data_IF_025229082121
#
_entry.id   IF_025229082121
#
_cell.length_a   1.000
_cell.length_b   1.000
_cell.length_c   1.000
_cell.angle_alpha   90.00
_cell.angle_beta   90.00
_cell.angle_gamma   90.00
#
_symmetry.space_group_name_H-M   'P 1'
#
loop_
_entity.id
_entity.type
_entity.pdbx_description
1 polymer ?
#
# COMPACT_ATOMS: atom_id res chain seq x y z
N UNK A 1 -20.97 27.80 -24.46
CA UNK A 1 -19.41 27.34 -24.32
C UNK A 1 -19.19 27.19 -22.46
N UNK A 2 -19.44 26.08 -22.08
CA UNK A 2 -19.24 25.74 -20.75
C UNK A 2 -18.04 25.19 -20.62
N UNK A 3 -16.98 25.63 -20.14
CA UNK A 3 -15.99 24.84 -19.78
C UNK A 3 -16.08 24.59 -18.18
N UNK A 4 -16.49 22.83 -18.39
CA UNK A 4 -16.28 22.23 -17.54
C UNK A 4 -15.13 21.99 -16.33
N UNK A 5 -15.33 22.59 -15.29
CA UNK A 5 -14.32 22.93 -14.41
C UNK A 5 -13.77 21.02 -13.98
N UNK A 6 -12.61 21.04 -14.22
CA UNK A 6 -11.58 19.58 -13.57
C UNK A 6 -12.17 20.06 -12.14
N UNK A 7 -12.54 18.84 -11.30
CA UNK A 7 -12.78 18.86 -10.13
C UNK A 7 -11.40 18.54 -9.51
N UNK A 8 -10.79 19.16 -8.42
CA UNK A 8 -9.24 18.83 -7.77
C UNK A 8 -9.60 17.04 -7.29
N UNK A 9 -8.65 16.54 -8.05
CA UNK A 9 -8.13 15.44 -7.50
C UNK A 9 -7.85 15.19 -6.33
N UNK A 10 -8.18 13.84 -5.63
CA UNK A 10 -7.95 13.59 -4.46
C UNK A 10 -6.27 13.72 -3.74
N UNK A 11 -5.95 14.45 -2.95
CA UNK A 11 -4.62 15.00 -2.28
C UNK A 11 -4.16 13.58 -2.57
N UNK A 12 -2.71 13.43 -2.74
CA UNK A 12 -1.91 12.50 -3.17
C UNK A 12 -2.08 11.46 -1.50
N UNK A 13 -2.14 11.78 -0.57
CA UNK A 13 -1.71 11.06 0.91
C UNK A 13 -2.99 11.02 1.36
N UNK A 14 -4.49 11.21 0.69
CA UNK A 14 -5.55 10.87 1.52
C UNK A 14 -5.75 9.31 1.07
N UNK A 15 -6.68 8.81 2.36
CA UNK A 15 -7.22 7.65 1.70
C UNK A 15 -8.72 7.35 2.28
N UNK A 16 -9.57 6.75 1.83
CA UNK A 16 -10.75 5.87 2.26
C UNK A 16 -11.02 5.89 4.15
N UNK A 17 -11.52 6.43 4.76
CA UNK A 17 -11.61 5.93 6.10
C UNK A 17 -12.21 4.62 6.58
N UNK A 18 -12.73 4.09 5.41
CA UNK A 18 -13.41 2.36 5.37
C UNK A 18 -12.96 1.25 6.27
N UNK A 19 -11.38 1.21 5.85
CA UNK A 19 -10.71 0.78 6.20
C UNK A 19 -10.52 0.27 7.92
N UNK A 20 -11.01 1.47 8.56
CA UNK A 20 -10.90 1.90 10.18
C UNK A 20 -12.22 2.61 10.19
N UNK A 21 -13.27 2.26 10.12
CA UNK A 21 -14.60 1.86 10.08
C UNK A 21 -15.12 0.85 11.62
N UNK A 22 -14.28 0.44 11.76
CA UNK A 22 -13.86 -0.50 13.52
C UNK A 22 -13.22 0.94 14.57
N UNK A 23 -12.79 1.69 14.27
CA UNK A 23 -12.86 2.54 15.36
C UNK A 23 -13.60 2.96 16.29
N UNK A 24 -15.11 3.74 15.97
CA UNK A 24 -16.21 3.95 17.02
C UNK A 24 -16.60 2.44 17.60
N UNK A 25 -17.20 1.45 17.15
CA UNK A 25 -17.38 0.05 17.63
C UNK A 25 -16.46 -0.53 18.63
N UNK A 26 -15.48 -0.16 18.12
CA UNK A 26 -14.15 -0.60 19.28
C UNK A 26 -14.04 -0.20 20.51
N UNK A 27 -14.33 1.47 20.17
CA UNK A 27 -13.85 2.11 21.40
C UNK A 27 -15.07 1.87 22.23
N UNK A 28 -16.29 1.59 22.00
CA UNK A 28 -17.61 1.03 22.69
C UNK A 28 -17.32 -0.26 22.97
N UNK A 29 -16.53 -1.11 22.68
CA UNK A 29 -16.70 -2.62 23.44
C UNK A 29 -15.18 -2.56 24.52
N UNK A 30 -14.55 -1.68 24.50
CA UNK A 30 -13.76 -1.03 25.58
C UNK A 30 -14.53 -0.36 26.63
N UNK A 31 -15.84 0.06 26.55
CA UNK A 31 -16.11 1.08 27.59
C UNK A 31 -15.91 2.44 27.56
N UNK A 32 -15.28 2.77 26.27
CA UNK A 32 -15.05 4.04 26.19
C UNK A 32 -16.20 4.92 25.00
N UNK A 33 -16.83 6.03 25.45
CA UNK A 33 -17.32 6.86 24.50
C UNK A 33 -16.77 7.37 22.99
N UNK A 34 -16.63 7.31 22.05
CA UNK A 34 -16.18 7.37 20.75
C UNK A 34 -16.15 8.80 20.53
N UNK A 35 -17.18 9.60 20.84
CA UNK A 35 -16.76 10.91 20.31
C UNK A 35 -16.02 11.83 21.66
N UNK A 36 -15.88 11.37 22.86
CA UNK A 36 -14.70 11.95 24.11
C UNK A 36 -13.57 11.71 23.12
N UNK A 37 -13.21 10.60 23.09
CA UNK A 37 -12.00 9.78 22.49
C UNK A 37 -11.69 10.66 21.69
N UNK A 38 -12.38 10.60 20.10
CA UNK A 38 -12.19 11.57 19.06
C UNK A 38 -12.05 12.70 18.90
N UNK A 39 -12.60 13.64 19.93
CA UNK A 39 -12.45 15.07 20.02
C UNK A 39 -11.49 15.36 21.23
N UNK A 40 -10.86 14.85 21.70
CA UNK A 40 -9.47 14.73 22.67
C UNK A 40 -8.38 14.93 21.87
N UNK A 41 -8.45 13.73 20.77
CA UNK A 41 -7.49 13.39 19.39
C UNK A 41 -7.79 14.82 18.56
N UNK A 42 -8.44 15.41 18.44
CA UNK A 42 -8.58 16.17 17.29
C UNK A 42 -9.83 16.33 16.15
N UNK A 43 -9.93 14.60 16.04
CA UNK A 43 -10.89 14.30 14.81
C UNK A 43 -12.45 14.49 15.38
N UNK A 44 -13.04 14.65 13.75
CA UNK A 44 -14.31 14.72 13.97
C UNK A 44 -14.94 13.54 13.87
N UNK A 45 -15.90 12.97 14.98
CA UNK A 45 -16.34 12.01 15.00
C UNK A 45 -17.96 12.08 13.40
N UNK A 46 -17.59 13.07 12.70
CA UNK A 46 -18.50 12.81 11.59
C UNK A 46 -17.43 11.88 10.18
N UNK A 47 -16.23 12.08 10.56
CA UNK A 47 -15.74 11.36 9.72
C UNK A 47 -15.99 9.63 9.61
N UNK A 48 -16.40 9.06 10.72
CA UNK A 48 -16.99 7.87 10.40
C UNK A 48 -18.64 7.79 10.23
N UNK A 49 -19.30 8.68 9.25
CA UNK A 49 -20.53 8.62 9.15
C UNK A 49 -20.54 7.82 7.48
N UNK A 50 -19.36 8.64 6.96
CA UNK A 50 -19.75 7.85 5.27
C UNK A 50 -18.44 6.97 5.35
N UNK A 51 -17.61 5.70 5.05
CA UNK A 51 -16.73 4.67 4.67
C UNK A 51 -15.83 5.65 3.48
N UNK A 52 -16.60 6.29 2.60
CA UNK A 52 -15.84 7.07 1.70
C UNK A 52 -15.26 8.56 2.05
N UNK A 53 -15.43 8.82 3.36
CA UNK A 53 -14.71 9.88 3.73
C UNK A 53 -13.37 10.03 3.72
N UNK A 54 -12.42 11.11 3.29
CA UNK A 54 -10.79 11.04 3.46
C UNK A 54 -10.13 11.21 4.49
N UNK A 55 -9.52 10.70 5.03
CA UNK A 55 -8.12 10.97 5.99
C UNK A 55 -6.53 11.14 5.50
N UNK A 56 -5.85 11.69 5.73
CA UNK A 56 -4.35 11.44 5.65
C UNK A 56 -3.69 10.31 6.25
N UNK A 57 -2.73 9.64 5.48
CA UNK A 57 -1.98 8.61 5.69
C UNK A 57 -1.54 8.89 7.60
N UNK A 58 -0.92 9.85 7.62
CA UNK A 58 -0.30 10.43 9.08
C UNK A 58 -1.61 10.68 9.79
N UNK A 59 -2.62 11.32 9.67
CA UNK A 59 -3.63 11.68 10.11
C UNK A 59 -4.44 9.95 10.70
N UNK A 60 -4.81 9.06 9.97
CA UNK A 60 -4.68 7.95 10.14
C UNK A 60 -4.05 7.19 11.37
N UNK A 61 -2.40 6.97 11.23
CA UNK A 61 -1.52 6.89 12.15
C UNK A 61 -2.06 7.42 13.36
N UNK A 62 -1.85 9.05 13.58
CA UNK A 62 -1.87 9.75 14.71
C UNK A 62 -3.45 9.16 15.18
N UNK A 63 -4.40 9.24 14.62
CA UNK A 63 -6.04 8.82 15.21
C UNK A 63 -6.07 7.15 15.72
N UNK A 64 -5.25 6.31 15.16
CA UNK A 64 -4.74 4.75 15.59
C UNK A 64 -4.00 5.15 17.11
N UNK A 65 -3.10 5.60 17.40
CA UNK A 65 -1.81 5.94 18.11
C UNK A 65 -2.51 6.17 19.36
N UNK A 66 -3.48 7.37 19.08
CA UNK A 66 -4.15 7.80 19.93
C UNK A 66 -5.42 7.25 20.43
N UNK A 67 -5.90 6.34 19.67
CA UNK A 67 -7.16 5.32 20.41
C UNK A 67 -6.28 4.14 21.56
N UNK A 68 -4.75 4.08 20.90
CA UNK A 68 -4.49 3.28 21.62
C UNK A 68 -4.20 3.81 23.15
N UNK A 69 -3.51 4.85 23.01
CA UNK A 69 -2.93 5.34 24.67
C UNK A 69 -4.30 5.81 25.19
N UNK A 70 -5.42 6.43 24.68
CA UNK A 70 -6.59 6.50 26.01
C UNK A 70 -7.24 4.84 26.33
N UNK A 71 -7.08 3.46 25.15
CA UNK A 71 -8.11 3.02 25.82
C UNK A 71 -7.30 1.91 26.65
N UNK A 72 -5.72 2.48 26.69
CA UNK A 72 -4.80 1.01 26.59
C UNK A 72 -4.78 -0.32 26.02
N UNK A 73 -5.06 -0.50 24.87
CA UNK A 73 -5.56 -1.74 24.13
C UNK A 73 -4.61 -1.77 23.40
N UNK A 74 -3.16 -2.21 23.48
CA UNK A 74 -2.33 -2.56 22.74
C UNK A 74 -2.66 -3.22 21.40
N UNK A 75 -3.49 -4.13 20.99
CA UNK A 75 -3.85 -4.72 20.23
C UNK A 75 -5.22 -3.98 19.62
N UNK A 76 -5.54 -2.87 19.62
CA UNK A 76 -6.69 -2.07 18.79
C UNK A 76 -6.68 -1.99 17.63
N UNK A 77 -5.29 -1.92 16.75
CA UNK A 77 -5.42 -2.12 15.29
C UNK A 77 -6.06 -3.60 14.78
N UNK A 78 -5.76 -4.85 15.78
CA UNK A 78 -6.40 -6.34 15.60
C UNK A 78 -7.58 -6.42 15.39
N UNK A 79 -8.18 -5.76 16.93
CA UNK A 79 -10.06 -5.18 17.22
C UNK A 79 -10.65 -4.48 15.71
N UNK A 80 -9.56 -3.21 15.36
CA UNK A 80 -10.52 -2.81 13.87
C UNK A 80 -10.07 -3.94 13.17
N UNK A 81 -9.77 -4.15 12.53
CA UNK A 81 -9.15 -4.80 11.57
C UNK A 81 -10.50 -6.41 11.63
N UNK A 82 -11.03 -6.60 12.49
CA UNK A 82 -12.10 -7.57 12.83
C UNK A 82 -13.42 -7.32 12.36
N UNK A 83 -13.16 -5.74 12.39
CA UNK A 83 -14.66 -5.42 11.57
C UNK A 83 -14.28 -4.98 10.34
N UNK A 84 -13.34 -5.25 9.78
CA UNK A 84 -12.96 -5.29 7.78
C UNK A 84 -13.29 -6.87 7.32
N UNK A 85 -13.58 -6.15 6.07
CA UNK A 85 -14.00 -7.67 4.65
C UNK A 85 -13.83 -7.14 3.59
N UNK A 86 -14.46 -7.85 2.84
CA UNK A 86 -15.23 -7.74 1.36
C UNK A 86 -15.58 -6.15 1.31
N UNK A 87 -16.59 -6.08 2.16
CA UNK A 87 -17.35 -4.87 2.38
C UNK A 87 -16.64 -3.49 2.20
N UNK A 88 -15.83 -3.37 3.27
CA UNK A 88 -14.91 -2.34 3.84
C UNK A 88 -14.06 -1.89 2.26
N UNK A 89 -13.96 -2.72 1.49
CA UNK A 89 -13.02 -2.52 0.12
C UNK A 89 -13.59 -1.79 -0.71
N UNK A 90 -14.98 -1.62 -0.62
CA UNK A 90 -16.20 -0.63 -1.73
C UNK A 90 -15.97 -1.42 -3.04
N UNK A 91 -15.73 -0.78 -4.55
CA UNK A 91 -16.22 -1.10 -5.74
C UNK A 91 -15.08 -2.68 -5.34
N UNK A 92 -14.10 -2.59 -5.35
CA UNK A 92 -12.69 -3.24 -5.12
C UNK A 92 -13.08 -4.72 -4.45
N UNK A 93 -14.12 -4.76 -3.40
CA UNK A 93 -14.66 -5.91 -2.41
C UNK A 93 -15.77 -6.45 -3.44
N UNK A 94 -16.47 -5.60 -4.26
CA UNK A 94 -17.64 -5.87 -5.24
C UNK A 94 -17.03 -7.05 -6.45
N UNK A 95 -15.87 -6.24 -6.87
CA UNK A 95 -14.91 -6.92 -7.94
C UNK A 95 -14.21 -8.60 -7.51
N UNK A 96 -13.77 -8.42 -6.37
CA UNK A 96 -13.11 -9.52 -5.41
C UNK A 96 -14.38 -10.97 -5.19
N UNK A 97 -15.47 -9.98 -4.56
CA UNK A 97 -16.75 -11.11 -4.89
C UNK A 97 -17.12 -11.86 -5.71
N UNK A 98 -17.22 -11.41 -6.52
CA UNK A 98 -17.87 -11.59 -8.17
C UNK A 98 -16.50 -12.07 -9.36
N UNK A 99 -15.66 -12.81 -8.75
CA UNK A 99 -14.56 -13.58 -9.33
C UNK A 99 -15.05 -14.57 -9.58
N UNK A 100 -14.13 -15.66 -10.82
CA UNK A 100 -14.90 -16.78 -10.91
C UNK A 100 -14.06 -18.23 -9.75
N UNK A 101 -13.17 -17.15 -9.10
CA UNK A 101 -12.42 -18.34 -8.32
C UNK A 101 -11.68 -17.35 -6.96
N UNK A 102 -11.38 -17.97 -6.23
CA UNK A 102 -10.50 -17.40 -4.98
C UNK A 102 -8.96 -17.03 -5.49
N UNK A 103 -8.22 -17.88 -6.63
CA UNK A 103 -7.08 -17.05 -7.41
C UNK A 103 -7.30 -15.90 -8.07
N UNK A 104 -8.48 -15.72 -8.82
CA UNK A 104 -9.21 -14.85 -9.70
C UNK A 104 -9.03 -13.37 -8.97
N UNK A 105 -9.71 -13.67 -7.68
CA UNK A 105 -10.58 -13.03 -6.54
C UNK A 105 -8.87 -12.19 -5.62
N UNK A 106 -7.96 -12.82 -4.99
CA UNK A 106 -7.00 -12.43 -4.64
C UNK A 106 -6.00 -11.44 -5.77
N UNK A 107 -5.99 -11.85 -7.54
CA UNK A 107 -5.51 -11.31 -8.29
C UNK A 107 -6.08 -9.84 -8.52
N UNK A 108 -7.47 -9.53 -8.81
CA UNK A 108 -8.26 -8.57 -8.79
C UNK A 108 -7.94 -7.71 -7.66
N UNK A 109 -7.69 -8.35 -6.44
CA UNK A 109 -7.87 -7.56 -5.29
C UNK A 109 -6.31 -6.70 -5.24
N UNK A 110 -5.02 -7.39 -5.22
CA UNK A 110 -4.24 -7.41 -5.87
C UNK A 110 -3.64 -6.00 -6.69
N UNK A 111 -4.25 -6.11 -7.74
CA UNK A 111 -4.47 -5.50 -9.29
C UNK A 111 -5.44 -3.88 -8.58
N UNK A 112 -6.17 -3.99 -7.99
CA UNK A 112 -7.10 -2.80 -7.83
C UNK A 112 -7.15 -2.33 -5.96
N UNK A 113 -6.11 -2.99 -5.50
CA UNK A 113 -6.05 -2.37 -3.75
C UNK A 113 -5.66 -0.81 -3.76
N UNK A 114 -4.65 -0.18 -5.31
CA UNK A 114 -4.56 1.17 -4.85
C UNK A 114 -5.64 1.71 -4.95
N UNK A 115 -6.82 1.41 -5.86
CA UNK A 115 -8.01 2.13 -5.80
C UNK A 115 -8.55 2.50 -4.40
N UNK A 116 -8.40 1.32 -2.96
CA UNK A 116 -9.11 1.45 -1.96
C UNK A 116 -7.84 1.85 -0.81
N UNK A 117 -6.56 2.16 -0.97
CA UNK A 117 -5.26 2.71 -0.52
C UNK A 117 -3.98 2.84 -0.88
N UNK A 118 -3.80 4.06 -0.77
CA UNK A 118 -2.48 4.83 -0.91
C UNK A 118 -1.63 4.50 -0.05
N UNK A 119 0.14 4.31 -0.33
CA UNK A 119 1.15 4.26 0.70
C UNK A 119 0.93 2.35 1.02
N UNK A 120 0.16 1.77 0.75
CA UNK A 120 0.51 0.44 0.96
C UNK A 120 0.08 -0.40 -0.58
N UNK A 121 0.76 -1.65 -0.57
CA UNK A 121 0.55 -2.63 -1.53
C UNK A 121 0.08 -4.44 -1.12
N UNK A 122 -0.50 -4.88 -1.72
CA UNK A 122 -0.52 -6.08 -1.77
C UNK A 122 0.57 -6.87 -3.00
N UNK A 123 0.73 -8.39 -2.06
CA UNK A 123 1.01 -9.19 -3.56
C UNK A 123 1.04 -10.32 -3.27
N UNK A 124 0.42 -11.38 -4.05
CA UNK A 124 0.27 -12.64 -3.97
C UNK A 124 1.68 -13.56 -4.54
N UNK A 125 2.24 -13.74 -3.74
CA UNK A 125 2.90 -15.05 -3.99
C UNK A 125 2.80 -16.53 -3.80
N UNK A 126 2.92 -17.82 -5.07
CA UNK A 126 2.81 -19.14 -4.93
C UNK A 126 4.13 -19.84 -4.89
N UNK A 127 4.62 -20.62 -4.27
CA UNK A 127 5.63 -21.06 -4.62
C UNK A 127 5.46 -22.46 -3.25
N UNK A 128 6.04 -23.73 -4.47
CA UNK A 128 6.18 -25.16 -3.34
C UNK A 128 4.43 -25.33 -2.55
N UNK A 129 3.25 -25.84 -3.22
CA UNK A 129 2.20 -25.68 -2.50
C UNK A 129 2.01 -24.65 -1.54
N UNK A 130 2.34 -23.48 -1.53
CA UNK A 130 2.44 -22.60 -0.65
C UNK A 130 1.87 -21.22 -1.44
N UNK A 131 0.47 -20.76 -0.79
CA UNK A 131 0.07 -18.92 -1.09
C UNK A 131 0.67 -18.24 0.28
N UNK A 132 1.36 -16.90 -0.51
CA UNK A 132 1.78 -15.81 0.42
C UNK A 132 0.66 -14.72 0.31
N UNK A 133 -0.28 -14.57 0.33
CA UNK A 133 -0.79 -12.91 0.87
C UNK A 133 0.12 -12.08 1.41
N UNK A 134 0.93 -11.05 0.69
CA UNK A 134 1.31 -9.82 1.73
C UNK A 134 1.16 -8.89 1.58
N UNK A 135 0.96 -7.46 2.56
CA UNK A 135 0.79 -6.58 2.80
C UNK A 135 1.92 -5.65 3.29
N UNK A 136 2.70 -4.81 2.34
CA UNK A 136 3.58 -3.68 2.72
C UNK A 136 2.84 -2.78 2.70
N UNK A 137 3.46 -1.60 4.08
CA UNK A 137 3.26 0.20 3.89
C UNK A 137 4.45 0.74 3.60
N UNK A 138 4.45 1.60 2.72
CA UNK A 138 5.45 2.16 2.00
C UNK A 138 5.79 2.84 2.82
N UNK A 139 5.30 3.43 3.94
CA UNK A 139 6.07 4.81 4.61
C UNK A 139 6.09 4.21 6.05
N UNK A 140 7.07 4.89 6.69
CA UNK A 140 6.91 4.54 8.52
C UNK A 140 8.05 3.82 8.49
N UNK A 141 8.14 3.37 10.15
CA UNK A 141 8.54 2.13 10.50
C UNK A 141 7.92 0.76 10.81
N UNK A 142 8.27 -0.35 11.27
CA UNK A 142 7.03 -1.36 11.66
C UNK A 142 6.86 -1.42 12.66
N UNK A 143 7.23 -0.71 13.91
CA UNK A 143 6.69 0.00 15.14
C UNK A 143 5.29 0.82 15.02
N UNK A 144 5.60 1.76 14.08
CA UNK A 144 5.02 2.74 13.91
C UNK A 144 3.81 2.44 13.02
N UNK A 145 4.25 1.74 12.41
CA UNK A 145 2.85 1.09 11.48
C UNK A 145 2.01 0.12 12.45
N UNK A 146 2.46 -1.08 13.11
CA UNK A 146 1.70 -1.69 14.20
C UNK A 146 0.14 -1.74 14.41
N UNK A 147 -0.12 -0.91 14.29
CA UNK A 147 -2.12 -1.04 14.28
C UNK A 147 -2.56 -0.75 12.85
N UNK A 148 -1.91 -0.22 11.88
CA UNK A 148 -2.21 -0.44 10.57
C UNK A 148 -2.14 -1.97 10.13
N UNK A 149 -1.02 -2.17 10.22
CA UNK A 149 -0.06 -3.61 10.09
C UNK A 149 -1.39 -4.91 10.26
N UNK A 150 -1.57 -4.82 12.28
CA UNK A 150 -2.72 -5.73 12.46
C UNK A 150 -3.74 -5.52 12.17
N UNK A 151 -4.26 -4.43 11.52
CA UNK A 151 -5.73 -4.07 11.04
C UNK A 151 -5.98 -4.94 9.92
N UNK A 152 -4.91 -4.22 8.88
CA UNK A 152 -5.26 -4.77 7.36
C UNK A 152 -4.94 -6.19 7.34
N UNK A 153 -4.21 -7.10 7.92
CA UNK A 153 -3.58 -8.59 8.05
C UNK A 153 -5.22 -9.16 9.16
N UNK A 154 -5.69 -8.72 9.73
CA UNK A 154 -7.06 -8.91 10.48
C UNK A 154 -8.20 -9.08 8.93
N UNK A 155 -8.51 -7.73 8.53
CA UNK A 155 -9.26 -7.59 7.57
C UNK A 155 -9.23 -9.04 6.46
N UNK A 156 -7.68 -8.75 5.69
CA UNK A 156 -7.16 -9.83 4.57
C UNK A 156 -7.43 -10.76 5.22
N UNK A 157 -7.53 -11.52 6.97
CA UNK A 157 -8.37 -12.69 6.88
C UNK A 157 -9.49 -13.11 6.87
N UNK A 158 -10.39 -11.57 7.13
CA UNK A 158 -11.33 -11.88 7.25
C UNK A 158 -11.98 -11.94 5.58
N UNK A 159 -11.71 -11.28 4.77
CA UNK A 159 -11.60 -11.74 2.81
C UNK A 159 -11.42 -13.01 2.54
N UNK A 160 -10.07 -13.51 3.25
CA UNK A 160 -10.10 -14.91 2.86
C UNK A 160 -10.87 -15.51 3.66
N UNK A 161 -11.44 -15.55 4.68
CA UNK A 161 -12.73 -16.59 5.18
C UNK A 161 -13.77 -16.51 4.50
N UNK A 162 -14.29 -15.01 4.03
CA UNK A 162 -15.42 -14.76 3.05
C UNK A 162 -15.15 -15.59 1.94
N UNK A 163 -14.12 -15.67 1.27
CA UNK A 163 -14.29 -16.53 -0.43
C UNK A 163 -13.86 -17.56 0.16
N UNK A 164 -13.01 -17.95 1.06
CA UNK A 164 -12.73 -19.57 1.09
C UNK A 164 -13.70 -20.46 1.68
N UNK A 165 -14.82 -20.24 2.41
CA UNK A 165 -15.54 -20.38 3.41
C UNK A 165 -14.71 -20.76 4.94
N UNK A 166 -15.97 -21.77 5.84
CA UNK A 166 -15.80 -21.89 7.05
C UNK A 166 -14.68 -22.71 7.61
N UNK A 167 -14.34 -23.24 6.33
CA UNK A 167 -13.13 -24.80 6.57
C UNK A 167 -12.25 -23.97 5.86
N UNK A 168 -11.85 -23.35 6.01
CA UNK A 168 -10.66 -22.66 5.09
C UNK A 168 -9.74 -22.06 6.46
N UNK A 169 -8.57 -21.91 7.15
CA UNK A 169 -7.52 -21.60 7.95
C UNK A 169 -6.13 -21.32 7.24
N UNK A 170 -5.28 -19.96 7.77
CA UNK A 170 -3.89 -20.26 7.08
C UNK A 170 -3.41 -20.71 8.05
N UNK A 171 -2.11 -21.23 7.29
CA UNK A 171 -0.98 -22.33 8.18
C UNK A 171 0.05 -21.05 8.86
N UNK A 172 0.15 -19.96 8.63
CA UNK A 172 0.66 -19.24 9.55
C UNK A 172 0.39 -17.43 9.20
N UNK A 173 0.08 -16.54 9.90
CA UNK A 173 0.69 -15.01 9.98
C UNK A 173 1.68 -14.64 10.21
N UNK A 174 2.11 -13.95 9.32
CA UNK A 174 3.16 -12.84 9.70
C UNK A 174 3.37 -11.86 10.23
N UNK A 175 3.80 -11.22 11.21
CA UNK A 175 3.92 -10.14 11.68
C UNK A 175 5.38 -8.52 11.24
N UNK A 176 5.61 -7.53 10.77
CA UNK A 176 6.71 -6.81 10.62
C UNK A 176 7.22 -6.62 11.87
N UNK A 177 6.22 -6.18 13.20
CA UNK A 177 6.55 -5.95 13.72
C UNK A 177 7.33 -6.87 14.86
N UNK A 178 7.68 -6.36 16.13
CA UNK A 178 7.88 -7.26 17.19
C UNK A 178 6.90 -7.65 17.93
N UNK A 179 7.60 -9.03 18.86
CA UNK A 179 6.60 -9.81 19.32
C UNK A 179 5.56 -8.76 20.61
N UNK A 180 4.36 -8.88 20.74
CA UNK A 180 3.84 -7.78 21.41
C UNK A 180 3.92 -8.88 22.96
N UNK A 181 3.85 -7.81 24.10
CA UNK A 181 3.80 -8.44 25.36
C UNK A 181 2.76 -9.89 25.38
N UNK A 182 1.70 -9.50 24.84
CA UNK A 182 0.59 -10.15 24.84
C UNK A 182 -0.20 -10.80 23.85
N UNK A 183 0.34 -12.00 23.36
CA UNK A 183 -0.30 -12.46 22.04
C UNK A 183 -1.63 -13.57 21.68
N UNK A 184 -2.12 -13.33 22.82
CA UNK A 184 -3.24 -14.09 23.01
C UNK A 184 -4.43 -13.86 22.44
N UNK A 185 -5.02 -12.45 22.46
CA UNK A 185 -5.93 -11.87 20.99
C UNK A 185 -5.47 -12.24 19.80
N UNK A 186 -4.50 -12.59 19.09
CA UNK A 186 -3.91 -12.94 17.90
C UNK A 186 -4.02 -14.45 17.38
N UNK A 187 -3.29 -15.18 18.88
CA UNK A 187 -3.74 -16.42 18.94
C UNK A 187 -5.26 -16.95 18.59
N UNK A 188 -5.97 -16.29 19.59
CA UNK A 188 -7.33 -16.56 19.68
C UNK A 188 -8.50 -16.08 18.06
N UNK A 189 -7.88 -15.65 17.43
CA UNK A 189 -8.39 -14.64 16.08
C UNK A 189 -8.01 -15.49 14.83
N UNK A 190 -6.65 -15.09 14.64
CA UNK A 190 -6.13 -16.51 13.45
C UNK A 190 -5.78 -17.73 13.78
N UNK A 191 -5.98 -18.46 14.87
CA UNK A 191 -5.79 -19.54 15.41
C UNK A 191 -4.78 -20.23 14.04
N UNK A 192 -3.62 -19.77 13.66
CA UNK A 192 -2.63 -20.04 13.56
C UNK A 192 -1.32 -20.00 13.93
N UNK A 193 -0.10 -20.40 13.21
CA UNK A 193 1.05 -20.03 14.07
C UNK A 193 1.55 -18.56 13.34
N UNK A 194 1.77 -17.71 14.58
CA UNK A 194 2.10 -16.20 14.32
C UNK A 194 3.66 -16.04 14.57
N UNK A 195 4.30 -15.73 12.91
CA UNK A 195 5.85 -14.83 13.29
C UNK A 195 6.04 -13.64 13.30
N UNK A 196 6.01 -13.45 14.22
CA UNK A 196 6.66 -11.88 14.74
C UNK A 196 8.35 -11.40 14.23
N UNK A 197 8.49 -10.36 13.76
CA UNK A 197 9.86 -9.48 13.11
C UNK A 197 9.95 -10.47 11.95
N UNK A 198 8.98 -10.66 11.12
CA UNK A 198 9.06 -10.60 9.28
C UNK A 198 9.25 -9.91 8.82
N UNK A 199 9.62 -10.55 7.66
CA UNK A 199 10.14 -9.35 6.47
C UNK A 199 8.94 -8.45 5.79
N UNK A 200 7.33 -9.04 6.10
CA UNK A 200 6.58 -8.45 5.48
C UNK A 200 5.30 -8.48 6.57
N UNK A 201 4.43 -8.02 6.49
CA UNK A 201 3.06 -8.40 7.34
C UNK A 201 2.40 -9.49 5.78
N UNK A 202 2.03 -10.76 5.84
CA UNK A 202 1.47 -11.69 5.35
C UNK A 202 0.39 -12.88 6.17
N UNK A 203 -0.57 -13.38 5.07
CA UNK A 203 -1.26 -14.37 5.56
C UNK A 203 -1.07 -15.76 4.64
N UNK A 204 -0.10 -16.68 4.88
CA UNK A 204 -0.05 -18.08 4.17
C UNK A 204 -0.76 -19.20 4.14
N UNK A 205 -1.17 -19.20 3.57
CA UNK A 205 -2.53 -20.61 3.37
C UNK A 205 -1.67 -21.45 2.06
N UNK A 206 -2.25 -22.69 2.37
CA UNK A 206 -2.29 -24.07 0.97
C UNK A 206 -2.97 -23.15 -0.22
N UNK A 207 -1.50 -23.27 -1.52
CA UNK A 207 -2.24 -22.88 -2.55
C UNK A 207 -3.18 -23.43 -3.52
N UNK A 208 -3.87 -24.97 -3.11
CA UNK A 208 -5.10 -25.30 -3.25
C UNK A 208 -6.61 -24.48 -2.92
N UNK A 209 -6.59 -23.91 -2.38
CA UNK A 209 -7.78 -22.84 -2.07
C UNK A 209 -7.87 -21.74 -3.30
N UNK A 210 -6.58 -21.53 -4.18
CA UNK A 210 -6.95 -20.40 -5.32
C UNK A 210 -7.70 -21.00 -6.34
N UNK A 211 -7.89 -22.37 -6.42
CA UNK A 211 -8.30 -22.86 -7.60
C UNK A 211 -10.01 -23.07 -6.56
N UNK A 212 -10.50 -23.08 -6.13
CA UNK A 212 -12.00 -22.92 -5.39
C UNK A 212 -13.08 -22.13 -6.02
N UNK A 213 -14.04 -22.32 -6.34
CA UNK A 213 -14.69 -21.34 -7.20
C UNK A 213 -15.16 -20.63 -6.53
N UNK A 214 -15.74 -19.27 -6.32
CA UNK A 214 -16.87 -18.60 -6.07
C UNK A 214 -18.33 -18.79 -6.69
N UNK A 215 -19.59 -18.53 -5.84
CA UNK A 215 -20.52 -18.76 -6.27
C UNK A 215 -20.99 -18.18 -7.89
N UNK A 216 -21.92 -18.36 -8.24
CA UNK A 216 -21.58 -17.66 -9.95
C UNK A 216 -22.51 -16.40 -9.57
N UNK A 217 -22.06 -15.56 -10.52
CA UNK A 217 -23.16 -14.20 -10.35
C UNK A 217 -23.35 -14.41 -12.15
N UNK A 218 -24.33 -14.00 -12.39
CA UNK A 218 -24.69 -13.53 -13.61
C UNK A 218 -23.37 -12.49 -14.08
N UNK A 219 -23.06 -12.74 -15.43
CA UNK A 219 -22.03 -12.11 -16.54
C UNK A 219 -22.36 -11.12 -16.47
N UNK A 220 -23.86 -10.30 -16.58
CA UNK A 220 -23.68 -8.73 -16.38
C UNK A 220 -23.53 -7.82 -15.56
N UNK A 221 -23.75 -8.38 -14.42
CA UNK A 221 -23.01 -7.82 -12.82
C UNK A 221 -21.88 -8.07 -12.74
N UNK A 222 -21.26 -8.50 -13.03
CA UNK A 222 -19.60 -8.85 -13.12
C UNK A 222 -19.01 -7.86 -14.08
N UNK A 223 -19.58 -8.05 -15.43
CA UNK A 223 -18.89 -6.79 -16.49
C UNK A 223 -19.54 -5.44 -15.89
N UNK A 224 -20.56 -5.39 -15.47
CA UNK A 224 -20.48 -3.80 -14.75
C UNK A 224 -19.69 -3.16 -13.21
N UNK A 225 -19.50 -4.16 -12.72
CA UNK A 225 -18.75 -3.60 -11.69
C UNK A 225 -17.12 -3.77 -12.66
N UNK A 226 -16.77 -4.28 -13.44
CA UNK A 226 -15.45 -4.39 -14.23
C UNK A 226 -15.42 -2.65 -15.15
N UNK A 227 -16.04 -2.38 -15.80
CA UNK A 227 -16.34 -1.37 -16.40
C UNK A 227 -16.36 -0.04 -15.09
N UNK A 228 -16.78 -0.22 -14.13
CA UNK A 228 -17.17 1.11 -13.18
C UNK A 228 -15.84 1.22 -12.52
N UNK A 229 -14.99 -0.18 -12.15
CA UNK A 229 -13.76 -0.30 -11.74
C UNK A 229 -12.66 0.38 -12.76
N UNK A 230 -12.98 -0.14 -14.02
CA UNK A 230 -12.05 0.32 -15.15
C UNK A 230 -12.07 1.94 -15.40
N UNK A 231 -13.41 2.62 -15.59
CA UNK A 231 -13.82 3.87 -15.45
C UNK A 231 -12.72 4.76 -14.19
N UNK A 232 -13.07 3.94 -13.13
CA UNK A 232 -12.17 4.55 -11.43
C UNK A 232 -10.38 4.41 -11.73
N UNK A 233 -10.69 3.87 -12.54
CA UNK A 233 -8.84 3.18 -12.12
C UNK A 233 -8.30 4.51 -13.47
N UNK A 234 -9.28 4.51 -14.67
CA UNK A 234 -8.46 5.18 -15.24
C UNK A 234 -8.90 7.03 -15.06
N UNK A 235 -9.59 7.19 -14.23
CA UNK A 235 -9.90 8.45 -13.37
C UNK A 235 -8.32 8.60 -12.36
N UNK A 236 -7.78 7.73 -12.16
CA UNK A 236 -6.02 7.62 -10.96
C UNK A 236 -5.26 6.78 -11.90
N UNK A 237 -5.33 6.99 -13.39
CA UNK A 237 -4.17 6.60 -14.59
C UNK A 237 -2.98 7.45 -14.02
N UNK A 238 -3.30 8.58 -13.51
CA UNK A 238 -2.10 9.96 -13.10
C UNK A 238 -1.40 9.19 -11.78
N UNK A 239 -1.78 8.26 -11.15
CA UNK A 239 -1.61 7.73 -9.81
C UNK A 239 -0.10 6.80 -10.18
N UNK A 240 -0.41 5.79 -11.21
CA UNK A 240 0.47 4.75 -11.63
C UNK A 240 2.19 5.10 -11.96
N UNK A 241 2.48 5.94 -12.86
CA UNK A 241 3.34 6.31 -12.49
C UNK A 241 4.66 7.07 -11.18
N UNK A 242 3.22 7.52 -10.12
CA UNK A 242 3.79 7.59 -8.81
C UNK A 242 4.11 6.72 -7.61
N UNK A 243 2.94 5.70 -8.05
CA UNK A 243 3.39 4.47 -7.36
C UNK A 243 4.69 3.63 -7.94
N UNK A 244 5.04 3.85 -9.40
CA UNK A 244 6.16 3.22 -9.95
C UNK A 244 7.49 3.87 -8.88
N UNK A 245 7.16 5.45 -8.64
CA UNK A 245 8.16 6.13 -8.71
C UNK A 245 8.75 6.07 -7.18
N UNK A 246 7.58 5.65 -6.37
CA UNK A 246 7.95 5.38 -5.18
C UNK A 246 8.67 4.66 -5.01
N UNK A 247 8.43 3.09 -5.47
CA UNK A 247 9.27 1.79 -5.38
C UNK A 247 10.59 2.10 -6.35
N UNK A 248 10.86 2.69 -7.21
CA UNK A 248 11.85 3.22 -7.69
C UNK A 248 13.09 4.00 -6.82
N UNK A 249 12.47 4.74 -6.17
CA UNK A 249 13.54 5.19 -4.96
C UNK A 249 13.85 4.46 -4.04
N UNK A 250 12.89 3.91 -3.24
CA UNK A 250 13.00 2.65 -2.55
C UNK A 250 14.37 1.68 -3.11
N UNK A 251 14.14 1.28 -4.45
CA UNK A 251 14.47 0.36 -5.49
C UNK A 251 16.21 1.02 -5.79
N UNK A 252 16.33 2.26 -6.01
CA UNK A 252 17.93 2.58 -5.93
C UNK A 252 18.20 2.97 -4.51
N UNK A 253 17.95 2.77 -3.64
CA UNK A 253 18.72 2.82 -2.04
C UNK A 253 19.15 1.48 -1.73
N UNK A 254 18.33 0.78 -2.28
CA UNK A 254 18.86 -1.48 -2.10
C UNK A 254 19.59 -1.62 -3.16
N UNK A 255 19.68 -0.95 -4.31
CA UNK A 255 20.65 -1.11 -5.64
C UNK A 255 19.95 -1.96 -6.66
N UNK A 256 18.75 -1.94 -5.96
CA UNK A 256 18.25 -3.46 -7.34
C UNK A 256 16.41 -2.38 -8.10
N UNK A 257 16.85 -1.73 -9.02
CA UNK A 257 15.99 -0.32 -9.43
C UNK A 257 15.67 -1.16 -10.89
N UNK A 258 15.87 -2.63 -11.16
CA UNK A 258 15.17 -3.27 -12.39
C UNK A 258 14.17 -3.26 -12.53
N UNK A 259 13.90 -3.07 -13.87
CA UNK A 259 12.41 -3.53 -13.90
C UNK A 259 11.43 -4.61 -14.14
N UNK A 260 12.19 -5.69 -13.87
CA UNK A 260 11.35 -6.91 -13.61
C UNK A 260 11.24 -6.94 -11.68
N UNK A 261 12.16 -6.68 -11.01
CA UNK A 261 11.86 -6.28 -9.62
C UNK A 261 10.72 -5.47 -8.98
N UNK A 262 10.71 -3.82 -9.96
CA UNK A 262 9.76 -2.90 -9.07
C UNK A 262 8.18 -3.73 -9.93
N UNK A 263 8.50 -4.10 -11.02
CA UNK A 263 7.08 -5.18 -11.54
C UNK A 263 6.94 -6.13 -10.42
N UNK A 264 7.82 -7.08 -9.79
CA UNK A 264 7.39 -7.71 -8.63
C UNK A 264 7.08 -7.69 -7.51
N UNK A 265 7.11 -6.04 -7.32
CA UNK A 265 7.02 -5.39 -6.10
C UNK A 265 5.10 -5.15 -6.13
N UNK A 266 5.10 -4.64 -7.36
CA UNK A 266 3.78 -4.05 -7.86
C UNK A 266 3.00 -5.51 -7.66
N UNK A 267 3.50 -6.64 -8.00
CA UNK A 267 3.16 -8.00 -8.28
C UNK A 267 2.28 -8.32 -10.27
N UNK A 268 3.03 -7.36 -10.47
CA UNK A 268 2.35 -7.70 -12.39
C UNK A 268 4.08 -7.76 -13.18
N UNK A 269 3.37 -8.98 -14.20
CA UNK A 269 4.70 -9.21 -14.93
C UNK A 269 5.16 -7.71 -15.36
N UNK A 270 6.34 -7.34 -15.98
CA UNK A 270 7.36 -6.65 -16.28
C UNK A 270 6.79 -5.49 -17.55
N UNK A 271 6.06 -6.50 -19.04
CA UNK A 271 5.38 -6.43 -20.03
C UNK A 271 4.15 -5.12 -19.53
N UNK A 272 3.19 -5.80 -18.56
CA UNK A 272 2.06 -4.91 -18.13
C UNK A 272 2.62 -3.99 -16.96
N UNK A 273 3.95 -4.15 -16.64
CA UNK A 273 4.51 -2.32 -16.04
C UNK A 273 4.69 -1.46 -17.45
N UNK A 274 5.45 -1.75 -18.21
CA UNK A 274 6.16 -0.84 -19.14
C UNK A 274 4.51 -0.80 -20.11
N UNK A 275 3.66 -1.72 -20.38
CA UNK A 275 2.22 -1.37 -21.03
C UNK A 275 1.32 -0.09 -20.48
N UNK A 276 1.56 -0.21 -19.05
CA UNK A 276 1.01 0.95 -18.20
C UNK A 276 1.14 2.24 -18.35
N UNK A 277 2.80 2.10 -18.18
CA UNK A 277 3.22 3.22 -17.94
C UNK A 277 3.26 3.97 -19.45
N UNK A 278 3.50 3.31 -20.59
CA UNK A 278 3.48 3.27 -21.88
C UNK A 278 1.69 4.58 -22.24
N UNK A 279 0.62 3.71 -21.51
CA UNK A 279 -0.71 4.56 -21.41
C UNK A 279 -0.43 5.87 -21.00
N UNK A 280 0.32 5.58 -19.78
CA UNK A 280 0.40 7.38 -19.32
C UNK A 280 1.61 8.30 -20.18
N UNK A 281 2.08 8.01 -21.33
CA UNK A 281 3.04 8.85 -22.11
C UNK A 281 4.53 8.75 -21.44
N UNK A 282 4.62 7.25 -20.65
CA UNK A 282 5.98 7.54 -19.56
C UNK A 282 6.71 5.89 -20.26
N UNK A 283 7.77 6.09 -20.36
CA UNK A 283 8.76 4.85 -20.17
C UNK A 283 9.49 4.65 -18.73
N UNK A 284 9.57 3.02 -18.33
CA UNK A 284 10.54 2.99 -17.08
C UNK A 284 11.53 3.78 -16.70
N UNK A 285 12.48 3.83 -18.20
CA UNK A 285 13.88 4.70 -18.18
C UNK A 285 13.59 5.74 -17.69
N UNK A 286 12.60 6.70 -18.37
CA UNK A 286 12.25 8.08 -18.14
C UNK A 286 12.03 8.74 -16.75
N UNK A 287 11.23 7.59 -16.14
CA UNK A 287 10.77 7.73 -14.76
C UNK A 287 12.04 6.95 -13.77
N UNK A 288 12.60 5.70 -14.24
CA UNK A 288 14.53 5.65 -13.39
C UNK A 288 15.18 6.79 -13.31
N UNK A 289 15.70 7.69 -14.91
CA UNK A 289 16.33 8.90 -14.69
C UNK A 289 15.89 9.78 -14.32
N UNK A 290 14.50 10.37 -14.24
CA UNK A 290 13.73 11.25 -13.10
C UNK A 290 14.20 11.23 -11.87
N UNK A 291 14.07 10.02 -11.07
CA UNK A 291 14.03 9.63 -9.84
C UNK A 291 15.42 9.84 -9.13
N UNK A 292 16.29 9.45 -9.79
CA UNK A 292 17.76 9.21 -10.40
C UNK A 292 18.07 10.84 -10.55
N UNK A 293 17.52 11.65 -11.37
CA UNK A 293 17.95 13.47 -10.93
C UNK A 293 17.31 13.88 -9.76
N UNK A 294 16.60 13.80 -9.41
CA UNK A 294 15.73 14.12 -8.57
C UNK A 294 16.68 14.12 -6.93
N UNK A 295 17.04 12.50 -6.63
CA UNK A 295 17.65 12.22 -5.40
C UNK A 295 19.18 13.10 -5.69
N UNK A 296 19.89 12.58 -6.60
CA UNK A 296 21.22 13.66 -6.98
C UNK A 296 20.81 15.00 -6.54
N UNK A 297 19.87 16.10 -7.04
CA UNK A 297 19.65 17.44 -6.96
C UNK A 297 19.33 17.26 -5.55
N UNK A 298 18.75 16.57 -4.47
CA UNK A 298 19.14 16.17 -3.00
C UNK A 298 19.85 16.20 -2.45
N UNK A 299 20.90 15.38 -2.75
CA UNK A 299 21.87 14.76 -2.22
C UNK A 299 23.19 15.92 -2.53
N UNK A 300 22.89 16.43 -3.57
CA UNK A 300 24.02 17.74 -4.30
C UNK A 300 23.34 18.80 -3.38
N UNK A 301 22.43 19.47 -2.65
CA UNK A 301 22.00 20.57 -2.02
C UNK A 301 22.10 20.16 -0.58
N UNK A 302 21.51 19.18 0.17
CA UNK A 302 21.63 18.89 1.21
C UNK A 302 23.15 18.24 2.01
N UNK A 303 23.59 17.50 1.30
CA UNK A 303 24.86 16.94 1.60
C UNK A 303 26.10 17.21 1.16
N UNK A 304 27.27 17.31 1.79
CA UNK A 304 29.02 17.58 1.42
C UNK A 304 28.95 16.31 0.85
N UNK A 305 28.61 15.03 0.45
CA UNK A 305 28.87 13.78 -0.75
C UNK A 305 29.78 14.35 -1.56
N UNK A 306 31.23 13.76 -1.75
CA UNK A 306 31.56 13.98 -3.13
C UNK A 306 30.70 13.04 -4.12
N UNK A 307 31.23 13.80 -5.99
CA UNK A 307 30.34 13.49 -6.71
C UNK A 307 30.64 12.05 -7.03
N UNK A 308 31.26 11.55 -6.69
CA UNK A 308 32.21 9.92 -7.07
C UNK A 308 31.19 9.70 -5.77
N UNK A 309 30.93 9.80 -4.51
CA UNK A 309 30.36 8.87 -3.98
C UNK A 309 28.51 9.13 -3.92
N UNK A 310 27.64 10.16 -4.83
CA UNK A 310 26.67 10.12 -5.24
C UNK A 310 26.35 9.41 -6.31
N UNK A 311 27.24 9.41 -7.13
CA UNK A 311 27.40 8.22 -7.99
C UNK A 311 27.53 6.47 -7.87
N UNK A 312 27.78 6.38 -6.91
CA UNK A 312 27.99 5.04 -6.20
C UNK A 312 26.42 4.54 -5.45
N UNK A 313 25.68 6.12 -4.71
CA UNK A 313 24.49 5.52 -4.35
C UNK A 313 23.63 5.62 -5.26
N UNK A 314 23.74 6.21 -6.59
CA UNK A 314 22.61 6.13 -7.46
C UNK A 314 22.95 4.92 -8.19
N UNK A 315 24.16 3.88 -7.98
CA UNK A 315 24.59 2.77 -8.90
C UNK A 315 24.41 3.05 -10.55
N UNK A 316 25.77 4.09 -10.35
CA UNK A 316 25.99 4.33 -11.42
C UNK A 316 27.56 3.76 -11.24
N UNK A 317 28.18 2.95 -12.49
CA UNK A 317 29.26 2.30 -12.55
C UNK A 317 30.74 2.92 -12.36
N UNK A 318 30.55 4.44 -12.73
CA UNK A 318 31.73 5.53 -12.28
C UNK A 318 30.84 7.00 -12.17
N UNK A 319 32.24 7.95 -11.47
CA UNK A 319 31.71 9.33 -11.27
C UNK A 319 31.52 9.95 -13.19
N UNK A 320 32.05 9.39 -14.23
CA UNK A 320 31.67 9.85 -15.32
C UNK A 320 30.53 9.57 -15.98
N UNK A 321 29.91 8.81 -16.02
CA UNK A 321 29.05 7.94 -16.24
C UNK A 321 27.67 9.05 -15.96
N UNK A 322 27.92 9.02 -14.29
CA UNK A 322 26.59 9.82 -13.52
C UNK A 322 27.02 11.52 -14.28
N UNK A 323 28.30 11.83 -13.94
CA UNK A 323 28.38 13.74 -14.44
C UNK A 323 27.97 13.49 -15.99
N UNK A 324 27.92 12.52 -17.24
CA UNK A 324 27.08 12.60 -18.52
C UNK A 324 25.95 12.75 -18.12
N UNK A 325 25.47 11.66 -17.38
CA UNK A 325 23.72 11.63 -17.20
C UNK A 325 22.90 13.10 -16.66
N UNK A 326 23.81 13.04 -15.89
CA UNK A 326 23.19 14.64 -15.30
C UNK A 326 23.16 15.87 -15.97
N UNK A 327 24.40 15.93 -17.06
CA UNK A 327 24.33 17.11 -17.65
C UNK A 327 23.44 16.74 -18.79
N UNK A 328 22.95 15.53 -19.08
CA UNK A 328 21.67 15.11 -20.19
C UNK A 328 20.51 15.58 -19.50
N UNK A 329 20.29 15.66 -18.02
CA UNK A 329 19.18 16.28 -17.35
C UNK A 329 19.08 17.65 -17.05
N UNK A 330 20.22 17.51 -16.82
CA UNK A 330 20.36 19.34 -16.34
C UNK A 330 21.00 20.42 -17.25
N UNK A 331 21.73 20.45 -18.25
CA UNK A 331 22.26 20.81 -18.94
C UNK A 331 23.66 21.39 -18.38
N UNK A 332 24.00 20.64 -17.35
CA UNK A 332 24.93 21.44 -16.08
C UNK A 332 25.58 20.26 -15.56
N UNK A 333 26.61 20.70 -15.21
CA UNK A 333 27.77 19.86 -14.41
C UNK A 333 27.17 19.31 -12.97
N UNK A 334 26.98 18.60 -12.11
CA UNK A 334 27.07 18.08 -10.38
C UNK A 334 27.73 19.34 -9.85
N UNK A 335 28.78 19.59 -10.40
CA UNK A 335 29.71 20.52 -9.50
C UNK A 335 29.40 22.53 -9.55
N UNK A 336 29.12 22.01 -11.05
CA UNK A 336 28.14 23.49 -11.08
C UNK A 336 26.80 24.09 -10.61
N UNK A 337 26.09 22.67 -10.56
CA UNK A 337 25.20 22.69 -9.90
C UNK A 337 25.01 23.06 -8.64
N UNK A 338 26.05 22.06 -7.96
CA UNK A 338 25.67 22.31 -6.49
C UNK A 338 26.26 23.73 -5.93
N UNK A 339 27.24 24.35 -6.68
CA UNK A 339 27.87 25.66 -6.39
C UNK A 339 26.47 26.76 -6.42
N UNK A 340 25.69 26.61 -7.63
CA UNK A 340 24.74 27.51 -7.62
C UNK A 340 23.73 27.44 -7.06
N UNK A 341 23.49 26.13 -5.92
CA UNK A 341 22.68 26.03 -4.80
C UNK A 341 22.93 26.66 -3.33
N UNK A 342 24.17 26.94 -3.57
CA UNK A 342 24.86 27.39 -1.95
C UNK A 342 24.79 28.92 -1.90
N UNK A 343 23.63 29.57 -1.65
CA UNK A 343 23.75 30.89 -0.47
C UNK A 343 25.20 31.56 -0.81
N UNK A 344 25.37 32.56 -1.42
CA UNK A 344 26.60 33.63 -1.16
C UNK A 344 26.89 34.11 0.35
#
# INVERSE_FOLDING_TARGET
MATARKGPGTPRDMLRIGATMGVPPVLRSLGLIPAEILAAGGFDQGLFDDPDNLISFAARNRLLEHCVAMSGCEHFGLLIGQHGGLHSLGLVGLLVKYSPDVGAALANLVQYFHLHAHGATLNLAVQGGTAILGYQIQEGGADTNRQLGDGAIAGLFNVLRELCGPGWKPTEVWAIHRKPQNIEPYQQYFKAHLQFNAEQNAIVFHSSWLANPLPEVHSDVRRMVQKQIDALASRHRDDFPEQVRTLLRAALLSGDARADRVAALLSIHPRTLNRRLKLCGLSYQTLLDNCRFEMAQQMLKDSDLKISEIALVLHYADARSFIQAFRRWSNTTPARWRAAQKPR
#
